data_IF_651511987748
#
_entry.id   IF_651511987748
#
_cell.length_a   1.000
_cell.length_b   1.000
_cell.length_c   1.000
_cell.angle_alpha   90.00
_cell.angle_beta   90.00
_cell.angle_gamma   90.00
#
_symmetry.space_group_name_H-M   'P 1'
#
loop_
_entity.id
_entity.type
_entity.pdbx_description
1 polymer ?
#
# COMPACT_ATOMS: atom_id res chain seq x y z
N UNK A 1 5.88 -19.38 -33.33
CA UNK A 1 4.97 -19.26 -33.26
C UNK A 1 5.47 -18.64 -31.57
N UNK A 2 6.54 -17.94 -31.12
CA UNK A 2 7.24 -18.20 -30.20
C UNK A 2 6.79 -16.88 -28.76
N UNK A 3 5.65 -17.32 -28.07
CA UNK A 3 5.28 -16.29 -27.33
C UNK A 3 6.50 -15.91 -26.13
N UNK A 4 6.81 -15.25 -26.18
CA UNK A 4 7.78 -14.27 -25.07
C UNK A 4 7.32 -14.12 -24.03
N UNK A 5 7.64 -15.39 -23.03
CA UNK A 5 7.51 -14.95 -21.28
C UNK A 5 8.72 -14.22 -20.95
N UNK A 6 8.63 -13.28 -20.77
CA UNK A 6 9.74 -12.31 -19.89
C UNK A 6 9.45 -11.30 -19.77
N UNK A 7 8.06 -10.34 -20.17
CA UNK A 7 8.23 -8.92 -20.13
C UNK A 7 7.40 -8.58 -18.60
N UNK A 8 6.75 -9.75 -18.06
CA UNK A 8 5.78 -9.58 -17.01
C UNK A 8 6.36 -9.75 -15.58
N UNK A 9 7.60 -10.31 -15.48
CA UNK A 9 8.44 -9.75 -14.21
C UNK A 9 8.81 -8.19 -14.15
N UNK A 10 9.87 -7.46 -14.85
CA UNK A 10 10.10 -6.36 -15.20
C UNK A 10 8.42 -5.37 -14.69
N UNK A 11 7.56 -5.65 -15.51
CA UNK A 11 6.66 -4.67 -14.96
C UNK A 11 5.92 -4.94 -13.91
N UNK A 12 5.79 -5.64 -13.25
CA UNK A 12 5.24 -6.10 -11.39
C UNK A 12 6.56 -5.33 -10.74
N UNK A 13 7.41 -5.61 -11.12
CA UNK A 13 8.24 -4.91 -10.55
C UNK A 13 8.62 -3.04 -10.30
N UNK A 14 8.21 -2.55 -11.95
CA UNK A 14 8.46 -0.94 -11.92
C UNK A 14 6.76 -0.90 -11.36
N UNK A 15 5.70 -1.46 -11.31
CA UNK A 15 4.73 -1.20 -10.92
C UNK A 15 4.38 -0.89 -9.60
N UNK A 16 5.11 -2.31 -8.77
CA UNK A 16 5.38 -1.98 -7.60
C UNK A 16 6.30 -0.87 -6.54
N UNK A 17 7.05 -0.11 -7.17
CA UNK A 17 8.29 1.09 -7.50
C UNK A 17 7.11 2.06 -7.54
N UNK A 18 6.25 1.93 -8.72
CA UNK A 18 5.67 3.57 -9.14
C UNK A 18 4.47 3.75 -8.10
N UNK A 19 3.89 2.24 -7.51
CA UNK A 19 2.70 2.71 -6.62
C UNK A 19 3.51 3.27 -5.44
N UNK A 20 4.39 2.38 -4.89
CA UNK A 20 5.08 2.86 -3.62
C UNK A 20 5.11 3.94 -3.35
N UNK A 21 5.72 5.33 -4.41
CA UNK A 21 6.21 6.74 -4.91
C UNK A 21 4.94 7.31 -4.98
N UNK A 22 3.73 6.74 -5.46
CA UNK A 22 2.41 7.83 -5.73
C UNK A 22 1.47 7.76 -4.32
N UNK A 23 1.67 6.23 -3.25
CA UNK A 23 0.91 7.07 -1.97
C UNK A 23 1.49 7.83 -0.95
N UNK A 24 2.95 8.10 -1.10
CA UNK A 24 3.64 8.72 -0.35
C UNK A 24 4.10 10.45 -1.32
N UNK A 25 4.13 10.16 -1.91
CA UNK A 25 3.91 11.63 -2.63
C UNK A 25 2.48 12.33 -2.87
N UNK A 26 1.73 11.52 -3.07
CA UNK A 26 0.33 12.34 -2.89
C UNK A 26 -0.17 12.99 -1.50
N UNK A 27 0.08 12.02 -0.35
CA UNK A 27 0.61 12.39 0.94
C UNK A 27 1.14 13.78 1.16
N UNK A 28 2.61 13.89 0.52
CA UNK A 28 3.20 15.28 0.50
C UNK A 28 2.57 16.27 -0.59
N UNK A 29 2.36 15.97 -1.51
CA UNK A 29 1.78 17.14 -2.24
C UNK A 29 -0.09 17.42 -1.75
N UNK A 30 -0.58 16.56 -0.86
CA UNK A 30 -1.51 17.35 -0.23
C UNK A 30 -1.64 18.16 0.96
N UNK A 31 -0.40 17.45 1.45
CA UNK A 31 -0.12 18.58 2.60
C UNK A 31 0.99 19.71 2.15
N UNK A 32 1.70 19.80 1.27
CA UNK A 32 2.56 21.07 0.69
C UNK A 32 1.16 22.18 -0.09
N UNK A 33 0.00 21.48 -0.45
CA UNK A 33 -1.26 22.43 -0.76
C UNK A 33 -2.26 22.39 0.05
N UNK A 34 -2.18 22.41 1.08
CA UNK A 34 -2.69 22.26 2.49
C UNK A 34 -3.51 23.84 2.68
N UNK A 35 -3.16 25.12 1.78
CA UNK A 35 -3.54 26.01 1.72
C UNK A 35 -5.22 25.81 0.62
N UNK A 36 -5.05 24.92 -0.37
CA UNK A 36 -6.31 24.71 -1.54
C UNK A 36 -6.77 23.75 -1.49
N UNK A 37 -6.47 22.17 -0.98
CA UNK A 37 -7.14 21.31 -0.50
C UNK A 37 -8.07 21.15 0.55
N UNK A 38 -9.03 20.41 0.11
CA UNK A 38 -10.07 20.59 1.55
C UNK A 38 -10.19 19.44 2.77
N UNK A 39 -10.56 19.73 3.93
CA UNK A 39 -10.36 18.86 5.32
C UNK A 39 -10.55 17.71 4.59
N UNK A 40 -11.66 17.10 3.88
CA UNK A 40 -11.96 16.23 2.91
C UNK A 40 -10.80 15.52 2.16
N UNK A 41 -10.28 15.85 1.78
CA UNK A 41 -8.93 15.33 0.12
C UNK A 41 -8.32 15.17 1.49
N UNK A 42 -7.21 16.12 2.70
CA UNK A 42 -6.65 15.63 3.17
C UNK A 42 -6.71 14.42 4.14
N UNK A 43 -7.78 14.42 4.63
CA UNK A 43 -8.02 13.11 5.27
C UNK A 43 -8.38 11.56 4.57
N UNK A 44 -8.84 11.89 3.08
CA UNK A 44 -8.89 10.88 2.58
C UNK A 44 -7.65 10.79 1.97
N UNK A 45 -6.30 10.93 1.89
CA UNK A 45 -4.85 11.10 1.57
C UNK A 45 -4.41 10.75 2.88
N UNK A 46 -4.65 10.78 3.82
CA UNK A 46 -3.92 9.87 5.27
C UNK A 46 -5.10 8.60 5.06
N UNK A 47 -6.02 8.38 4.84
CA UNK A 47 -6.78 6.80 5.18
C UNK A 47 -6.18 5.86 3.80
N UNK A 48 -5.69 6.62 2.96
CA UNK A 48 -4.67 6.26 1.66
C UNK A 48 -3.37 5.65 2.22
N UNK A 49 -2.93 6.63 2.92
CA UNK A 49 -1.53 6.22 3.58
C UNK A 49 -1.64 5.54 4.95
N UNK A 50 -2.97 5.01 5.04
CA UNK A 50 -2.95 4.54 6.63
C UNK A 50 -3.44 2.81 5.59
N UNK A 51 -3.71 2.78 4.98
CA UNK A 51 -3.76 1.18 4.03
C UNK A 51 -2.85 0.28 3.26
N UNK A 52 -1.90 1.58 3.02
CA UNK A 52 -0.35 1.60 2.36
C UNK A 52 0.32 1.00 3.68
N UNK A 53 0.20 1.83 4.66
CA UNK A 53 1.04 1.32 5.68
C UNK A 53 0.35 -0.08 6.52
N UNK A 54 -0.53 -0.25 6.28
CA UNK A 54 -0.86 -1.70 6.91
C UNK A 54 -0.26 -2.56 5.63
N UNK A 55 -0.53 -2.59 4.67
CA UNK A 55 0.01 -3.35 3.73
C UNK A 55 1.25 -3.82 3.79
N UNK A 56 2.26 -2.96 4.08
CA UNK A 56 3.71 -2.94 4.54
C UNK A 56 3.65 -3.83 6.02
N UNK A 57 2.92 -3.46 6.93
CA UNK A 57 2.94 -4.44 8.38
C UNK A 57 3.03 -5.83 7.67
N UNK A 58 1.80 -6.02 7.13
CA UNK A 58 1.18 -7.15 6.51
C UNK A 58 2.51 -8.14 6.01
N UNK A 59 3.29 -7.70 5.04
CA UNK A 59 4.41 -7.78 4.14
C UNK A 59 5.77 -8.10 5.03
N UNK A 60 5.95 -7.13 5.69
CA UNK A 60 6.98 -7.29 6.69
C UNK A 60 6.92 -8.74 7.75
N UNK A 61 5.50 -8.91 8.33
CA UNK A 61 5.20 -9.82 9.06
C UNK A 61 5.06 -11.88 8.56
N UNK A 62 5.04 -11.16 7.18
CA UNK A 62 4.98 -12.84 6.06
C UNK A 62 6.47 -12.89 6.22
N UNK A 63 7.25 -11.88 6.41
CA UNK A 63 9.18 -11.97 6.45
C UNK A 63 9.11 -12.83 7.17
N UNK A 64 8.89 -13.11 8.62
CA UNK A 64 8.26 -13.24 9.88
C UNK A 64 7.80 -15.23 9.77
N UNK A 65 7.15 -15.53 9.05
CA UNK A 65 6.91 -16.63 9.06
C UNK A 65 8.31 -17.44 7.79
N UNK A 66 8.39 -18.41 8.44
CA UNK A 66 9.59 -19.61 7.87
C UNK A 66 9.21 -19.95 6.93
N UNK A 67 9.80 -19.43 5.57
CA UNK A 67 9.60 -20.24 4.41
C UNK A 67 9.75 -21.74 4.48
N UNK A 68 8.89 -22.56 4.04
CA UNK A 68 8.60 -23.93 3.46
C UNK A 68 9.50 -24.35 2.36
N UNK A 69 9.95 -25.20 1.87
CA UNK A 69 10.52 -25.15 0.21
C UNK A 69 9.62 -25.16 -0.37
N UNK A 70 7.70 -25.75 -0.43
CA UNK A 70 6.80 -25.25 -1.31
C UNK A 70 6.56 -24.03 -1.17
N UNK A 71 6.88 -22.95 -0.72
CA UNK A 71 6.70 -21.52 -1.25
C UNK A 71 7.37 -20.54 -2.41
N UNK A 72 8.57 -21.43 -2.65
CA UNK A 72 8.41 -21.08 -4.10
C UNK A 72 7.64 -20.90 -5.46
N UNK A 73 6.39 -20.93 -5.27
CA UNK A 73 5.57 -21.23 -6.20
C UNK A 73 5.38 -19.56 -6.57
N UNK A 74 5.58 -18.90 -7.26
CA UNK A 74 5.24 -17.42 -7.71
C UNK A 74 3.83 -16.94 -7.74
N UNK A 75 3.00 -17.93 -7.79
CA UNK A 75 1.31 -18.26 -7.91
C UNK A 75 0.77 -17.50 -6.41
N UNK A 76 2.03 -18.35 -5.60
CA UNK A 76 1.16 -18.22 -4.10
C UNK A 76 1.40 -17.33 -3.45
N UNK A 77 3.25 -16.73 -4.28
CA UNK A 77 3.66 -15.50 -3.83
C UNK A 77 2.26 -14.30 -4.38
N UNK A 78 2.25 -14.49 -5.40
CA UNK A 78 1.04 -12.97 -5.81
C UNK A 78 0.01 -13.30 -5.18
N UNK A 79 -0.41 -14.38 -5.10
CA UNK A 79 -1.96 -14.66 -4.72
C UNK A 79 -1.98 -13.87 -2.94
N UNK A 80 -0.84 -14.27 -2.32
CA UNK A 80 -0.37 -13.57 -0.84
C UNK A 80 -0.27 -12.49 -1.14
N UNK A 81 0.23 -11.14 -1.72
CA UNK A 81 0.23 -9.91 -1.98
C UNK A 81 -0.94 -9.32 -2.31
N UNK A 82 -1.89 -10.09 -2.90
CA UNK A 82 -3.30 -9.37 -3.66
C UNK A 82 -4.49 -10.03 -2.20
N UNK A 83 -4.02 -10.66 -1.41
CA UNK A 83 -4.42 -11.00 -0.05
C UNK A 83 -3.91 -10.01 0.84
N UNK A 84 -3.03 -9.13 1.17
CA UNK A 84 -2.63 -8.41 2.14
C UNK A 84 -2.70 -7.06 1.37
N UNK A 85 -3.17 -6.74 0.40
CA UNK A 85 -3.69 -5.57 -0.12
C UNK A 85 -5.36 -5.22 0.01
N UNK A 86 -5.61 -6.29 -0.10
CA UNK A 86 -7.29 -6.55 0.29
C UNK A 86 -7.49 -6.43 1.93
N UNK A 87 -6.60 -7.09 2.59
CA UNK A 87 -6.95 -7.31 3.94
C UNK A 87 -6.41 -5.97 4.65
N UNK A 88 -5.88 -5.14 4.09
CA UNK A 88 -5.19 -3.74 4.20
C UNK A 88 -6.61 -2.70 4.09
N UNK A 89 -6.68 -2.91 2.73
CA UNK A 89 -8.38 -2.70 2.54
C UNK A 89 -9.08 -2.25 3.20
N UNK A 90 -9.62 -3.39 3.74
CA UNK A 90 -10.71 -4.20 4.55
C UNK A 90 -10.46 -3.67 6.04
N UNK A 91 -9.38 -3.57 6.53
CA UNK A 91 -8.69 -2.88 7.91
C UNK A 91 -9.57 -1.94 8.33
N UNK A 92 -8.87 -1.03 7.18
CA UNK A 92 -8.51 0.72 6.77
C UNK A 92 -10.15 1.40 6.49
N UNK A 93 -10.66 0.37 5.82
CA UNK A 93 -12.02 0.83 6.07
C UNK A 93 -13.24 0.84 7.19
N UNK A 94 -13.96 2.14 6.66
CA UNK A 94 -14.84 2.45 8.03
C UNK A 94 -13.86 3.53 8.68
N UNK A 95 -13.82 3.01 10.49
CA UNK A 95 -12.99 3.17 11.33
C UNK A 95 -11.63 3.71 11.49
N UNK A 96 -11.33 2.77 10.66
CA UNK A 96 -9.50 1.97 11.05
C UNK A 96 -9.15 1.63 12.08
N UNK A 97 -7.54 1.49 11.60
CA UNK A 97 -6.89 1.87 13.35
C UNK A 97 -6.89 3.25 14.22
N UNK A 98 -7.28 4.06 12.88
CA UNK A 98 -7.04 5.45 13.51
C UNK A 98 -5.58 6.25 13.32
N UNK A 99 -4.94 5.45 12.44
CA UNK A 99 -3.78 5.93 12.50
C UNK A 99 -4.00 7.47 11.44
N UNK A 100 -4.92 7.00 10.35
CA UNK A 100 -5.06 8.33 9.56
C UNK A 100 -5.73 9.96 10.25
N UNK A 101 -6.55 9.58 11.08
CA UNK A 101 -6.83 10.31 12.14
C UNK A 101 -5.99 11.07 13.20
N UNK A 102 -5.03 10.00 13.82
CA UNK A 102 -3.76 10.39 14.54
C UNK A 102 -3.13 11.62 13.49
N UNK A 103 -2.93 11.26 12.19
CA UNK A 103 -1.80 11.90 11.47
C UNK A 103 -2.28 13.36 10.77
N UNK A 104 -3.75 13.12 10.23
CA UNK A 104 -4.25 14.57 10.23
C UNK A 104 -4.35 15.51 11.14
N UNK A 105 -5.29 15.16 12.23
CA UNK A 105 -5.02 15.95 13.93
C UNK A 105 -3.37 16.17 14.07
N UNK A 106 -2.30 15.38 14.10
CA UNK A 106 -0.75 16.17 13.75
C UNK A 106 -0.38 16.95 13.13
N UNK A 107 -1.19 17.03 11.80
CA UNK A 107 -0.89 17.82 10.67
C UNK A 107 -1.56 19.51 10.46
N UNK A 108 -2.81 19.13 11.58
CA UNK A 108 -3.55 20.77 11.28
C UNK A 108 -3.04 20.95 13.19
N UNK A 109 -2.64 20.50 13.57
CA UNK A 109 -2.00 21.43 14.89
C UNK A 109 -0.95 22.30 13.97
#
# INVERSE_FOLDING_TARGET
MSISIGSNSLLNSTVNTSLNSTTATKLEDSLSNKSNSSDKELLESCKQFESYLVEQVFKEMKKTVPENEDENNEYLKNFGDILYENYAKNVTEGQGLGIAKMLYESMKR
#
